data_IF_490348403165
#
_entry.id   IF_490348403165
#
_cell.length_a   1.000
_cell.length_b   1.000
_cell.length_c   1.000
_cell.angle_alpha   90.00
_cell.angle_beta   90.00
_cell.angle_gamma   90.00
#
_symmetry.space_group_name_H-M   'P 1'
#
loop_
_entity.id
_entity.type
_entity.pdbx_description
1 polymer ?
#
# COMPACT_ATOMS: atom_id res chain seq x y z
N UNK A 1 24.28 23.72 -62.89
CA UNK A 1 24.29 25.33 -62.17
C UNK A 1 23.54 26.12 -61.78
N UNK A 2 22.86 26.75 -60.71
CA UNK A 2 21.80 27.69 -60.62
C UNK A 2 20.42 27.14 -60.02
N UNK A 3 20.18 26.65 -59.20
CA UNK A 3 20.04 27.68 -57.59
C UNK A 3 18.07 28.27 -58.27
N UNK A 4 17.42 28.11 -57.16
CA UNK A 4 15.92 29.14 -56.81
C UNK A 4 15.16 28.46 -56.47
N UNK A 5 15.37 27.58 -55.28
CA UNK A 5 14.77 28.01 -53.94
C UNK A 5 13.20 29.00 -53.87
N UNK A 6 12.36 27.93 -53.91
CA UNK A 6 11.06 28.17 -53.83
C UNK A 6 10.69 28.12 -52.46
N UNK A 7 10.81 28.67 -51.49
CA UNK A 7 10.28 29.46 -50.36
C UNK A 7 8.90 29.51 -50.29
N UNK A 8 7.82 28.32 -49.92
CA UNK A 8 6.71 28.81 -49.77
C UNK A 8 5.35 27.53 -49.60
N UNK A 9 5.47 27.39 -48.15
CA UNK A 9 4.43 26.03 -47.81
C UNK A 9 4.28 26.73 -46.65
N UNK A 10 3.65 27.48 -46.08
CA UNK A 10 3.22 27.74 -45.20
C UNK A 10 1.84 26.59 -44.67
N UNK A 11 2.07 25.60 -44.19
CA UNK A 11 0.97 24.86 -43.29
C UNK A 11 1.47 24.59 -41.67
N UNK A 12 0.64 24.05 -40.88
CA UNK A 12 0.61 22.99 -40.30
C UNK A 12 1.81 23.56 -38.60
N UNK A 13 1.14 24.28 -38.07
CA UNK A 13 0.92 23.96 -36.76
C UNK A 13 2.33 22.42 -36.30
N UNK A 14 2.72 23.49 -35.38
CA UNK A 14 3.14 22.30 -33.92
C UNK A 14 3.02 22.73 -32.52
N UNK A 15 2.23 23.22 -31.83
CA UNK A 15 1.97 23.45 -30.56
C UNK A 15 3.54 22.27 -30.11
N UNK A 16 4.48 23.40 -29.89
CA UNK A 16 4.92 22.48 -28.67
C UNK A 16 4.58 22.61 -27.39
N UNK A 17 3.64 21.56 -26.93
CA UNK A 17 3.50 22.00 -25.62
C UNK A 17 4.48 20.90 -24.89
N UNK A 18 5.55 21.86 -24.26
CA UNK A 18 6.37 21.29 -22.91
C UNK A 18 5.43 20.83 -22.08
N UNK A 19 5.48 19.31 -22.19
CA UNK A 19 5.10 18.35 -21.21
C UNK A 19 5.62 18.56 -20.37
N UNK A 20 5.82 19.14 -19.33
CA UNK A 20 6.52 18.96 -18.46
C UNK A 20 6.63 17.75 -17.56
N UNK A 21 7.05 16.75 -17.92
CA UNK A 21 6.83 15.43 -17.02
C UNK A 21 7.77 15.36 -15.97
N UNK A 22 7.06 15.91 -15.17
CA UNK A 22 7.39 15.82 -13.44
C UNK A 22 7.91 14.68 -13.38
N UNK A 23 8.99 14.36 -13.50
CA UNK A 23 9.55 12.79 -12.68
C UNK A 23 9.88 12.50 -11.59
N UNK A 24 8.43 12.34 -10.49
CA UNK A 24 8.75 12.64 -8.80
C UNK A 24 10.10 11.16 -9.18
N UNK A 25 11.36 11.35 -8.99
CA UNK A 25 12.28 10.25 -8.38
C UNK A 25 11.97 9.34 -6.88
N UNK A 26 11.29 8.41 -6.71
CA UNK A 26 11.07 7.79 -6.00
C UNK A 26 12.34 7.07 -5.38
N UNK A 27 13.22 7.61 -4.77
CA UNK A 27 14.25 7.20 -3.97
C UNK A 27 13.37 6.10 -3.20
N UNK A 28 14.20 4.87 -3.06
CA UNK A 28 14.00 3.65 -2.29
C UNK A 28 14.83 3.71 -1.38
N UNK A 29 14.72 4.37 -0.25
CA UNK A 29 15.19 4.07 1.39
C UNK A 29 14.27 4.82 2.31
N UNK A 30 13.66 4.18 3.15
CA UNK A 30 12.78 4.38 3.92
C UNK A 30 11.34 4.86 4.01
N UNK A 31 10.38 3.61 3.42
CA UNK A 31 9.38 3.71 3.53
C UNK A 31 8.75 4.72 4.72
N UNK A 32 8.76 5.90 5.12
CA UNK A 32 7.55 6.92 6.27
C UNK A 32 6.51 7.20 5.74
N UNK A 33 5.69 5.85 5.98
CA UNK A 33 4.13 5.90 5.50
C UNK A 33 3.60 7.60 5.71
N UNK A 34 3.79 8.37 5.34
CA UNK A 34 2.80 9.83 5.68
C UNK A 34 1.65 9.51 5.60
N UNK A 35 0.83 9.70 7.34
CA UNK A 35 0.24 9.81 7.18
C UNK A 35 -1.26 10.72 6.77
N UNK A 36 -0.32 11.47 6.17
CA UNK A 36 -1.17 12.68 5.35
C UNK A 36 -1.36 12.18 3.70
N UNK A 37 -0.40 10.69 3.40
CA UNK A 37 -0.91 10.33 2.08
C UNK A 37 -0.98 8.75 2.28
N UNK A 38 -2.36 8.58 2.30
CA UNK A 38 -2.72 7.04 2.21
C UNK A 38 -2.76 6.70 0.91
N UNK A 39 -1.28 5.29 1.05
CA UNK A 39 -1.42 4.75 -0.42
C UNK A 39 -2.48 3.17 -0.90
N UNK A 40 -3.53 3.40 -1.77
CA UNK A 40 -4.15 1.85 -1.51
C UNK A 40 -3.48 0.86 -2.53
N UNK A 41 -3.53 -0.49 -1.38
CA UNK A 41 -2.85 -1.89 -1.64
C UNK A 41 -3.97 -3.03 -1.76
N UNK A 42 -3.47 -3.65 -2.85
CA UNK A 42 -4.40 -5.39 -2.97
C UNK A 42 -3.55 -5.90 -1.43
N UNK A 43 -4.33 -6.66 -1.06
CA UNK A 43 -3.89 -7.19 0.51
C UNK A 43 -3.54 -8.75 0.19
N UNK A 44 -2.28 -9.09 0.00
CA UNK A 44 -2.09 -10.46 0.00
C UNK A 44 -2.58 -11.72 1.25
N UNK A 45 -2.23 -12.53 1.67
CA UNK A 45 -2.41 -13.53 2.31
C UNK A 45 -1.70 -13.47 3.48
N UNK A 46 -2.91 -12.88 4.84
CA UNK A 46 -2.58 -12.41 5.68
C UNK A 46 -1.74 -13.40 6.57
N UNK A 47 -0.31 -13.29 7.34
CA UNK A 47 -0.09 -14.03 8.30
C UNK A 47 0.06 -13.70 9.87
N UNK A 48 -0.20 -14.48 10.44
CA UNK A 48 -0.14 -14.62 12.20
C UNK A 48 0.65 -15.03 12.54
N UNK A 49 1.25 -14.92 13.48
CA UNK A 49 2.26 -15.40 14.73
C UNK A 49 1.93 -14.83 16.15
N UNK A 50 2.93 -15.55 17.14
CA UNK A 50 1.98 -15.03 18.67
C UNK A 50 1.17 -15.94 19.27
N UNK A 51 -0.34 -16.11 17.97
CA UNK A 51 -1.35 -16.93 18.76
C UNK A 51 -1.09 -18.64 18.90
N UNK A 52 -0.62 -18.96 19.92
CA UNK A 52 -0.06 -20.02 20.05
C UNK A 52 -1.52 -21.68 20.24
N UNK A 53 -2.32 -21.11 21.11
CA UNK A 53 -3.56 -21.72 21.24
C UNK A 53 -4.69 -21.60 20.79
N UNK A 54 -5.29 -20.67 19.98
CA UNK A 54 -5.78 -19.82 19.18
C UNK A 54 -5.72 -19.99 17.93
N UNK A 55 -6.82 -20.15 17.13
CA UNK A 55 -7.41 -20.72 15.52
C UNK A 55 -7.06 -19.58 14.77
N UNK A 56 -5.98 -19.42 14.02
CA UNK A 56 -5.70 -18.39 12.88
C UNK A 56 -7.06 -17.96 11.94
N UNK A 57 -7.67 -18.72 11.82
CA UNK A 57 -8.77 -18.47 10.89
C UNK A 57 -9.96 -17.81 11.24
N UNK A 58 -9.76 -18.10 12.82
CA UNK A 58 -10.98 -16.79 13.74
C UNK A 58 -9.95 -15.90 13.83
N UNK A 59 -8.74 -15.91 14.18
CA UNK A 59 -7.88 -14.56 14.61
C UNK A 59 -8.16 -13.49 12.88
N UNK A 60 -7.82 -14.07 12.00
CA UNK A 60 -8.10 -13.28 10.71
C UNK A 60 -9.45 -12.96 10.62
N UNK A 61 -10.45 -13.46 10.47
CA UNK A 61 -12.28 -13.10 10.85
C UNK A 61 -12.31 -12.50 11.77
N UNK A 62 -11.78 -12.29 12.96
CA UNK A 62 -12.11 -10.90 13.98
C UNK A 62 -11.17 -9.53 13.56
N UNK A 63 -10.17 -9.65 13.07
CA UNK A 63 -9.36 -8.72 12.40
C UNK A 63 -10.06 -8.41 10.99
N UNK A 64 -10.91 -9.13 10.18
CA UNK A 64 -11.79 -8.04 9.43
C UNK A 64 -10.75 -7.69 8.26
N UNK A 65 -9.25 -8.43 7.96
CA UNK A 65 -8.24 -8.43 6.89
C UNK A 65 -8.60 -10.03 6.00
N UNK A 66 -9.45 -9.20 5.03
CA UNK A 66 -9.38 -11.09 3.74
C UNK A 66 -8.03 -10.07 2.45
N UNK A 67 -7.94 -11.54 2.37
CA UNK A 67 -6.80 -11.33 1.14
C UNK A 67 -7.89 -11.14 -0.52
N UNK A 68 -7.33 -10.69 -0.71
CA UNK A 68 -8.00 -9.56 -2.29
C UNK A 68 -8.56 -8.16 -2.36
N UNK A 69 -8.58 -8.10 -0.67
CA UNK A 69 -8.82 -6.59 -0.63
C UNK A 69 -8.37 -5.15 -0.68
N UNK A 70 -8.80 -4.16 -1.16
CA UNK A 70 -8.53 -3.17 -1.42
C UNK A 70 -8.28 -2.60 -0.42
N UNK A 71 -7.24 -2.12 0.88
CA UNK A 71 -7.06 -1.27 1.67
C UNK A 71 -5.92 -0.42 1.51
N UNK A 72 -6.33 1.30 2.15
CA UNK A 72 -4.90 2.22 2.51
C UNK A 72 -4.43 2.24 3.48
N UNK A 73 -3.47 2.32 3.67
CA UNK A 73 -2.09 2.46 4.38
C UNK A 73 -1.31 3.76 4.07
N UNK A 74 -0.84 3.90 5.24
CA UNK A 74 -1.97 3.76 6.99
C UNK A 74 -3.51 4.25 6.45
N UNK A 75 -4.19 3.59 7.57
CA UNK A 75 -5.22 4.01 7.46
C UNK A 75 -6.86 3.14 8.14
N UNK A 76 -7.78 2.92 8.13
CA UNK A 76 -8.72 2.92 9.03
C UNK A 76 -8.77 1.73 9.19
N UNK A 77 -8.88 0.62 7.84
CA UNK A 77 -8.61 -1.06 8.50
C UNK A 77 -7.77 -1.73 9.51
N UNK A 78 -6.47 -1.05 9.27
CA UNK A 78 -5.80 -1.50 10.24
C UNK A 78 -6.10 -1.30 11.56
N UNK A 79 -6.47 0.05 11.88
CA UNK A 79 -6.76 0.49 12.74
C UNK A 79 -7.84 -0.12 13.44
N UNK A 80 -9.06 -0.71 13.16
CA UNK A 80 -10.13 -1.26 12.73
C UNK A 80 -9.93 -2.85 13.40
N UNK A 81 -8.75 -3.35 12.74
CA UNK A 81 -8.30 -4.97 12.54
C UNK A 81 -7.38 -5.27 14.13
N UNK A 82 -7.17 -3.77 14.79
CA UNK A 82 -5.88 -4.21 15.96
C UNK A 82 -7.48 -3.95 16.87
N UNK A 83 -8.35 -2.78 16.78
CA UNK A 83 -9.46 -2.82 17.70
C UNK A 83 -10.34 -3.91 17.93
N UNK A 84 -10.71 -4.98 16.79
CA UNK A 84 -11.36 -5.96 16.95
C UNK A 84 -10.88 -6.74 17.94
N UNK A 85 -9.48 -6.79 17.27
CA UNK A 85 -8.26 -8.06 17.75
C UNK A 85 -8.06 -7.55 19.70
N UNK A 86 -7.78 -6.44 19.89
CA UNK A 86 -7.89 -6.36 21.46
C UNK A 86 -9.46 -6.27 22.05
N UNK A 87 -10.41 -6.15 21.41
CA UNK A 87 -11.50 -5.84 22.26
C UNK A 87 -12.19 -7.53 22.28
N UNK A 88 -11.80 -8.74 21.99
CA UNK A 88 -11.52 -9.76 22.41
C UNK A 88 -11.29 -10.31 24.27
N UNK A 89 -10.37 -9.59 24.38
CA UNK A 89 -9.19 -9.33 25.59
C UNK A 89 -8.68 -10.48 25.58
N UNK A 90 -7.91 -11.08 24.73
CA UNK A 90 -7.22 -12.59 24.44
C UNK A 90 -5.65 -12.24 24.26
N UNK A 91 -5.64 -10.89 24.04
CA UNK A 91 -4.19 -10.63 23.90
C UNK A 91 -3.75 -9.56 25.14
N UNK A 92 -2.05 -9.09 25.08
CA UNK A 92 -1.74 -7.82 25.58
C UNK A 92 -0.88 -7.37 24.71
N UNK A 93 -0.80 -7.80 23.83
CA UNK A 93 -0.06 -7.02 22.46
C UNK A 93 -0.81 -6.98 20.97
N UNK A 94 -1.07 -6.39 19.94
CA UNK A 94 -1.81 -7.04 18.71
C UNK A 94 -0.51 -5.76 17.90
N UNK A 95 0.05 -5.98 17.19
CA UNK A 95 0.70 -5.39 15.97
C UNK A 95 0.30 -5.82 14.69
N UNK A 96 0.30 -4.93 13.81
CA UNK A 96 0.28 -5.27 12.60
C UNK A 96 0.99 -5.04 11.80
N UNK A 97 1.85 -5.57 11.06
CA UNK A 97 3.75 -5.14 10.16
C UNK A 97 3.11 -5.39 8.71
N UNK A 98 4.38 -4.61 8.18
CA UNK A 98 4.08 -4.73 6.68
C UNK A 98 5.71 -5.77 6.68
N UNK A 99 5.35 -6.75 6.32
CA UNK A 99 6.47 -7.62 5.42
C UNK A 99 7.22 -7.65 4.79
N UNK A 100 6.03 -6.88 3.57
CA UNK A 100 6.72 -6.98 2.06
C UNK A 100 5.40 -5.85 1.41
N UNK A 101 6.42 -5.74 0.11
CA UNK A 101 5.36 -4.98 -1.18
C UNK A 101 5.60 -5.49 -2.16
N UNK A 102 5.35 -5.92 -3.25
CA UNK A 102 5.32 -6.39 -4.42
C UNK A 102 4.34 -5.42 -5.54
N UNK A 103 4.90 -4.47 -6.10
CA UNK A 103 3.93 -3.50 -6.77
C UNK A 103 2.67 -2.80 -5.93
N UNK A 104 1.65 -3.08 -5.92
CA UNK A 104 -0.01 -2.59 -5.47
C UNK A 104 -0.19 -3.89 -4.81
N UNK A 105 0.35 -4.70 -4.42
CA UNK A 105 0.38 -5.74 -3.29
C UNK A 105 0.84 -5.24 -2.05
N UNK A 106 0.23 -5.66 -0.91
CA UNK A 106 1.30 -5.61 0.43
C UNK A 106 0.71 -7.29 1.34
N UNK A 107 2.19 -7.10 1.70
CA UNK A 107 1.81 -8.31 3.04
C UNK A 107 1.84 -8.41 4.17
N UNK A 108 1.01 -8.49 4.97
CA UNK A 108 0.74 -8.13 6.40
C UNK A 108 1.31 -9.36 7.26
N UNK A 109 1.78 -9.49 8.22
CA UNK A 109 1.75 -10.02 9.65
C UNK A 109 1.31 -9.46 10.86
N UNK A 110 0.32 -10.27 11.13
CA UNK A 110 -0.22 -9.88 12.29
C UNK A 110 0.33 -10.32 13.88
N UNK A 111 1.16 -10.21 14.57
CA UNK A 111 2.18 -10.27 15.51
C UNK A 111 1.13 -9.91 17.09
N UNK A 112 0.13 -11.43 17.44
CA UNK A 112 -0.39 -11.21 18.75
C UNK A 112 0.93 -11.68 19.83
N UNK A 113 0.67 -11.27 21.14
CA UNK A 113 0.93 -11.91 21.98
C UNK A 113 -0.17 -12.06 23.19
N UNK A 114 -0.94 -13.61 23.55
CA UNK A 114 -1.49 -13.59 23.92
C UNK A 114 -1.22 -13.15 25.87
N UNK A 115 -2.52 -12.74 26.40
CA UNK A 115 -2.14 -12.21 27.96
C UNK A 115 -2.26 -13.71 28.98
N UNK A 116 -1.67 -13.49 29.98
CA UNK A 116 -1.17 -14.53 31.05
C UNK A 116 -2.67 -14.81 31.31
N UNK A 117 -3.36 -15.98 31.66
CA UNK A 117 -4.44 -16.35 32.45
C UNK A 117 -4.55 -16.17 33.99
#
# INVERSE_FOLDING_TARGET
MKKTFAWLLASGFWLLASASYSQQVITSDTLLLDPSNPIEYELAPVTISGAGSLDNSVLLSISGLYAGDKIKIPGEAISNAIKNLWKEGFFEDVKIVATKTIGKVIFLEIQVKERPR
#
